data_IF_151824587924
#
_entry.id   IF_151824587924
#
_cell.length_a   1.000
_cell.length_b   1.000
_cell.length_c   1.000
_cell.angle_alpha   90.00
_cell.angle_beta   90.00
_cell.angle_gamma   90.00
#
_symmetry.space_group_name_H-M   'P 1'
#
loop_
_entity.id
_entity.type
_entity.pdbx_description
1 polymer ?
#
# COMPACT_ATOMS: atom_id res chain seq x y z
N UNK A 1 -16.53 6.87 -14.74
CA UNK A 1 -16.57 6.26 -15.67
C UNK A 1 -15.63 4.80 -14.95
N UNK A 2 -16.17 4.33 -13.87
CA UNK A 2 -15.28 3.57 -12.91
C UNK A 2 -14.92 1.79 -14.08
N UNK A 3 -13.86 2.52 -14.72
CA UNK A 3 -12.70 1.01 -14.63
C UNK A 3 -13.58 -0.21 -14.21
N UNK A 4 -14.60 -1.03 -14.53
CA UNK A 4 -14.28 -2.38 -14.30
C UNK A 4 -12.64 -3.48 -14.86
N UNK A 5 -12.60 -3.70 -13.46
CA UNK A 5 -11.41 -4.54 -13.73
C UNK A 5 -11.61 -5.49 -14.66
N UNK A 6 -11.50 -6.44 -15.44
CA UNK A 6 -11.80 -7.40 -15.63
C UNK A 6 -11.38 -8.89 -14.85
N UNK A 7 -12.13 -9.74 -14.85
CA UNK A 7 -11.80 -11.18 -13.69
C UNK A 7 -10.44 -11.53 -14.09
N UNK A 8 -9.88 -11.43 -14.87
CA UNK A 8 -8.24 -11.56 -15.75
C UNK A 8 -7.44 -10.55 -14.48
N UNK A 9 -7.96 -9.66 -14.74
CA UNK A 9 -7.14 -8.16 -14.15
C UNK A 9 -6.92 -9.06 -12.43
N UNK A 10 -8.68 -9.16 -12.35
CA UNK A 10 -8.45 -9.18 -10.61
C UNK A 10 -7.51 -10.28 -9.97
N UNK A 11 -7.79 -11.35 -10.68
CA UNK A 11 -7.19 -12.71 -10.37
C UNK A 11 -5.78 -12.45 -10.73
N UNK A 12 -4.96 -11.90 -11.14
CA UNK A 12 -3.96 -11.41 -11.57
C UNK A 12 -3.08 -10.62 -10.47
N UNK A 13 -4.34 -9.62 -9.84
CA UNK A 13 -3.93 -8.83 -8.97
C UNK A 13 -4.32 -9.20 -7.26
N UNK A 14 -4.79 -10.18 -7.14
CA UNK A 14 -4.73 -11.32 -5.81
C UNK A 14 -3.53 -12.28 -6.09
N UNK A 15 -3.37 -12.73 -7.08
CA UNK A 15 -1.79 -13.72 -6.99
C UNK A 15 -0.87 -12.87 -6.74
N UNK A 16 -0.55 -11.51 -7.31
CA UNK A 16 0.81 -10.74 -7.36
C UNK A 16 0.76 -10.12 -5.27
N UNK A 17 -0.60 -10.14 -4.68
CA UNK A 17 -0.57 -9.44 -3.43
C UNK A 17 -0.40 -10.50 -2.87
N UNK A 18 -0.74 -11.85 -2.88
CA UNK A 18 -0.46 -13.00 -1.75
C UNK A 18 1.04 -13.45 -2.52
N UNK A 19 1.97 -13.68 -3.57
CA UNK A 19 2.66 -13.58 -3.82
C UNK A 19 4.22 -12.50 -3.33
N UNK A 20 3.45 -11.24 -3.14
CA UNK A 20 4.27 -10.43 -2.01
C UNK A 20 4.28 -10.37 -0.73
N UNK A 21 3.04 -11.02 -0.42
CA UNK A 21 2.96 -10.87 1.51
C UNK A 21 3.76 -12.29 1.68
N UNK A 22 3.66 -13.31 0.72
CA UNK A 22 4.29 -14.26 1.15
C UNK A 22 5.81 -14.07 0.78
N UNK A 23 6.49 -13.20 0.00
CA UNK A 23 7.78 -13.02 0.19
C UNK A 23 8.53 -11.85 1.30
N UNK A 24 7.69 -11.23 1.45
CA UNK A 24 7.61 -10.39 2.81
C UNK A 24 8.74 -11.16 3.60
N UNK A 25 9.99 -10.65 4.69
CA UNK A 25 10.59 -10.86 5.47
C UNK A 25 9.36 -11.40 6.84
N UNK A 26 10.04 -11.68 8.04
CA UNK A 26 9.58 -12.09 9.07
C UNK A 26 8.69 -11.00 9.68
N UNK A 27 7.26 -10.40 9.31
CA UNK A 27 6.55 -9.98 10.14
C UNK A 27 6.04 -9.91 11.74
N UNK A 28 6.87 -9.49 12.41
CA UNK A 28 7.41 -9.90 13.56
C UNK A 28 6.48 -8.57 14.63
N UNK A 29 5.46 -9.15 15.18
CA UNK A 29 4.31 -8.05 16.10
C UNK A 29 2.74 -8.15 15.31
N UNK A 30 3.13 -8.13 13.96
CA UNK A 30 1.90 -8.59 12.87
C UNK A 30 0.91 -9.16 13.10
N UNK A 31 -0.35 -9.93 13.12
CA UNK A 31 -0.97 -11.05 12.93
C UNK A 31 -2.05 -10.68 11.95
N UNK A 32 -1.98 -11.49 11.04
CA UNK A 32 -3.25 -11.48 9.38
C UNK A 32 -4.35 -11.92 10.31
N UNK A 33 -4.97 -10.68 9.62
CA UNK A 33 -6.76 -10.37 9.47
C UNK A 33 -7.23 -11.07 8.60
N UNK A 34 -8.38 -11.75 8.70
CA UNK A 34 -9.21 -11.59 7.61
C UNK A 34 -10.23 -10.55 7.11
N UNK A 35 -9.77 -11.02 5.80
CA UNK A 35 -11.02 -9.78 4.83
C UNK A 35 -11.90 -9.87 4.48
N UNK A 36 -13.16 -9.01 4.59
CA UNK A 36 -14.38 -8.82 4.13
C UNK A 36 -14.38 -9.43 3.19
N UNK A 37 -14.97 -10.39 2.43
CA UNK A 37 -15.52 -11.11 1.22
C UNK A 37 -15.53 -10.12 -0.39
N UNK A 38 -16.07 -9.41 0.13
CA UNK A 38 -16.03 -8.25 -0.94
C UNK A 38 -14.46 -7.27 -0.82
N UNK A 39 -13.68 -7.44 -0.08
CA UNK A 39 -12.52 -7.10 -0.58
C UNK A 39 -11.22 -8.46 -0.62
N UNK A 40 -11.87 -9.04 -1.21
CA UNK A 40 -11.33 -10.51 -1.66
C UNK A 40 -10.14 -9.92 -2.59
N UNK A 41 -8.64 -10.24 -2.49
CA UNK A 41 -7.10 -9.97 -2.96
C UNK A 41 -6.49 -8.81 -2.29
N UNK A 42 -6.96 -8.04 -1.21
CA UNK A 42 -6.58 -7.77 -0.21
C UNK A 42 -5.81 -8.88 1.13
N UNK A 43 -4.64 -7.95 1.44
CA UNK A 43 -4.37 -8.84 2.72
C UNK A 43 -4.14 -7.85 3.91
N UNK A 44 -4.47 -7.91 5.10
CA UNK A 44 -5.00 -7.09 6.22
C UNK A 44 -4.02 -7.64 7.72
N UNK A 45 -3.42 -6.71 8.13
CA UNK A 45 -2.85 -6.89 9.41
C UNK A 45 -2.66 -6.27 10.69
N UNK A 46 -3.12 -6.77 11.90
CA UNK A 46 -3.08 -6.02 12.97
C UNK A 46 -1.90 -5.90 13.37
N UNK A 47 -1.15 -5.01 13.59
CA UNK A 47 -0.09 -5.05 15.05
C UNK A 47 -0.29 -4.65 16.35
N UNK A 48 0.24 -5.35 17.16
CA UNK A 48 0.48 -5.65 18.71
C UNK A 48 0.22 -3.47 19.32
N UNK A 49 0.54 -2.84 18.83
CA UNK A 49 0.25 -1.54 18.95
C UNK A 49 -0.71 -0.73 18.47
N UNK A 50 -1.91 -1.70 17.90
CA UNK A 50 -3.15 -0.82 16.96
C UNK A 50 -3.11 -0.12 15.91
N UNK A 51 -1.70 0.00 15.18
CA UNK A 51 -1.65 0.06 13.79
C UNK A 51 -2.36 -1.19 12.83
N UNK A 52 -3.80 -1.01 11.89
CA UNK A 52 -3.97 -1.69 11.07
C UNK A 52 -3.48 -1.38 9.75
N UNK A 53 -2.51 -2.45 9.11
CA UNK A 53 -2.37 -2.77 7.68
C UNK A 53 -2.97 -3.08 6.61
N UNK A 54 -3.47 -2.83 5.45
CA UNK A 54 -4.11 -3.29 4.26
C UNK A 54 -3.17 -3.07 3.04
N UNK A 55 -2.58 -4.37 2.56
CA UNK A 55 -1.91 -4.32 1.11
C UNK A 55 -2.75 -5.01 0.13
N UNK A 56 -2.35 -4.42 -1.34
CA UNK A 56 -2.75 -4.55 -2.18
C UNK A 56 -2.09 -4.30 -3.63
N UNK A 57 -2.49 -5.00 -4.67
CA UNK A 57 -1.71 -4.73 -5.64
C UNK A 57 -2.38 -4.58 -6.96
N UNK A 58 -2.50 -3.36 -7.50
CA UNK A 58 -3.42 -3.19 -8.42
C UNK A 58 -2.63 -2.68 -10.14
N UNK A 59 -3.53 -2.67 -10.84
CA UNK A 59 -3.12 -1.74 -12.53
C UNK A 59 -3.76 -0.22 -12.10
N UNK A 60 -2.76 0.45 -12.43
CA UNK A 60 -2.95 1.76 -12.83
C UNK A 60 -2.23 2.50 -13.97
N UNK A 61 -3.52 3.03 -14.52
CA UNK A 61 -2.88 2.99 -16.19
C UNK A 61 -1.30 2.44 -16.73
N UNK A 62 -2.37 1.15 -16.96
CA UNK A 62 -1.17 -0.50 -17.54
C UNK A 62 0.02 -0.42 -16.97
N UNK A 63 0.18 0.01 -15.77
CA UNK A 63 1.41 -0.41 -14.41
C UNK A 63 1.03 -0.73 -13.65
N UNK A 64 1.62 -1.77 -12.62
CA UNK A 64 1.48 -2.41 -11.50
C UNK A 64 2.05 -1.55 -10.31
N UNK A 65 0.77 -1.45 -9.38
CA UNK A 65 1.58 -0.75 -8.10
C UNK A 65 1.16 -1.49 -7.20
N UNK A 66 2.15 -1.14 -5.85
CA UNK A 66 2.10 -2.07 -4.18
C UNK A 66 0.96 -0.73 -3.97
N UNK A 67 0.02 -1.05 -3.28
CA UNK A 67 -0.77 0.03 -2.43
C UNK A 67 -0.74 -0.21 -0.65
N UNK A 68 -0.29 0.24 0.02
CA UNK A 68 -0.19 -0.10 1.35
C UNK A 68 -0.95 1.08 1.77
N UNK A 69 -1.56 0.79 2.63
CA UNK A 69 -2.59 1.74 3.82
C UNK A 69 -2.66 1.60 5.03
N UNK A 70 -2.14 1.91 5.72
CA UNK A 70 -1.84 1.86 7.40
C UNK A 70 -2.78 2.85 8.02
N UNK A 71 -3.78 2.76 9.59
CA UNK A 71 -4.80 3.35 9.60
C UNK A 71 -4.12 3.15 11.42
N UNK A 72 -4.97 4.17 12.35
CA UNK A 72 -4.86 3.94 14.23
C UNK A 72 -7.13 4.06 13.90
N UNK A 73 -6.67 3.75 15.18
CA UNK A 73 -8.50 4.05 15.69
C UNK A 73 -8.72 5.12 16.00
N UNK A 74 -7.54 5.88 16.87
CA UNK A 74 -7.95 7.35 17.44
C UNK A 74 -7.30 9.15 17.06
N UNK A 75 -6.27 8.19 16.07
CA UNK A 75 -5.23 9.31 15.48
C UNK A 75 -4.83 8.96 14.36
N UNK A 76 -4.32 10.07 13.13
CA UNK A 76 -3.53 10.10 12.48
C UNK A 76 -2.29 8.88 12.48
N UNK A 77 -1.55 7.49 11.60
CA UNK A 77 -0.25 7.48 12.06
C UNK A 77 0.74 7.95 11.90
N UNK A 78 1.58 8.26 12.54
CA UNK A 78 2.82 9.52 12.55
C UNK A 78 3.45 8.83 11.14
N UNK A 79 4.59 9.84 10.99
CA UNK A 79 5.72 9.41 10.12
C UNK A 79 6.39 8.14 10.65
N UNK A 80 6.85 8.21 11.71
CA UNK A 80 6.99 7.04 12.42
C UNK A 80 6.93 6.00 11.66
N UNK A 81 5.16 5.22 11.94
CA UNK A 81 4.42 4.34 11.63
C UNK A 81 4.62 4.33 10.44
N UNK A 82 4.28 5.05 9.37
CA UNK A 82 4.86 5.18 8.05
C UNK A 82 6.24 4.54 7.84
N UNK A 83 7.01 5.01 8.15
CA UNK A 83 8.12 4.94 7.68
C UNK A 83 8.24 3.20 8.15
N UNK A 84 7.92 2.91 9.36
CA UNK A 84 8.09 1.41 9.81
C UNK A 84 7.24 0.70 8.77
N UNK A 85 6.31 0.74 8.61
CA UNK A 85 5.23 0.29 7.98
C UNK A 85 5.77 0.11 6.05
N UNK A 86 6.48 1.28 5.62
CA UNK A 86 7.16 0.53 4.10
C UNK A 86 8.76 0.07 3.98
N UNK A 87 9.26 0.51 5.50
CA UNK A 87 10.44 -0.85 5.65
C UNK A 87 9.56 -2.06 5.93
N UNK A 88 8.75 -2.77 6.43
CA UNK A 88 8.27 -3.91 6.77
C UNK A 88 7.19 -4.58 5.61
N UNK A 89 6.30 -3.42 4.87
CA UNK A 89 5.40 -4.40 3.74
C UNK A 89 5.58 -3.40 2.23
N UNK A 90 6.80 -2.42 2.09
CA UNK A 90 7.25 -2.14 0.88
C UNK A 90 8.52 -2.49 0.22
N UNK A 91 9.58 -2.15 1.97
CA UNK A 91 10.83 -2.49 1.40
C UNK A 91 12.04 -1.44 1.65
N UNK A 92 12.86 -1.73 1.70
CA UNK A 92 14.19 -0.26 1.77
C UNK A 92 14.24 -0.03 0.79
N UNK A 93 14.79 -0.80 -0.52
CA UNK A 93 14.96 -0.88 -1.38
C UNK A 93 14.10 -0.08 -2.43
N UNK A 94 12.70 0.17 -2.41
CA UNK A 94 11.76 1.05 -3.03
C UNK A 94 11.85 2.19 -2.69
N UNK A 95 11.43 2.86 -3.76
CA UNK A 95 10.58 4.43 -3.56
C UNK A 95 9.64 3.79 -3.17
N UNK A 96 8.89 5.13 -2.15
CA UNK A 96 7.19 4.56 -1.82
C UNK A 96 6.83 6.18 -1.79
N UNK A 97 5.16 6.84 -2.02
CA UNK A 97 4.98 7.89 -2.07
C UNK A 97 3.76 7.82 -1.27
N UNK A 98 3.67 8.68 -0.40
CA UNK A 98 2.17 9.43 -0.32
C UNK A 98 1.58 10.53 -1.06
N UNK A 99 0.49 10.61 -1.89
CA UNK A 99 0.23 11.30 -2.97
C UNK A 99 -1.23 12.29 -1.91
N UNK A 100 -0.89 13.41 -1.99
CA UNK A 100 -1.51 14.91 -1.50
C UNK A 100 -2.50 14.69 -2.97
N UNK A 101 -3.65 14.02 -2.88
CA UNK A 101 -4.87 14.00 -4.37
C UNK A 101 -5.07 15.09 -4.44
N UNK A 102 -5.58 16.15 -5.32
CA UNK A 102 -6.49 17.21 -6.23
C UNK A 102 -7.62 17.15 -5.07
N UNK A 103 -8.25 18.47 -4.67
CA UNK A 103 -9.21 18.17 -4.14
C UNK A 103 -10.42 17.61 -4.62
N UNK A 104 -10.84 18.11 -5.74
CA UNK A 104 -11.63 17.39 -6.76
C UNK A 104 -11.40 15.61 -7.02
N UNK A 105 -10.34 15.05 -6.28
CA UNK A 105 -10.67 13.52 -6.64
C UNK A 105 -9.98 13.17 -4.69
N UNK A 106 -10.59 14.24 -4.00
CA UNK A 106 -9.86 14.01 -2.43
C UNK A 106 -10.78 12.91 -2.01
N UNK A 107 -11.03 11.69 -1.59
CA UNK A 107 -11.84 11.09 -1.17
C UNK A 107 -11.32 10.64 0.09
N UNK A 108 -12.30 10.99 1.12
CA UNK A 108 -11.43 10.63 2.86
C UNK A 108 -12.72 10.09 3.73
N UNK A 109 -13.17 8.06 3.37
CA UNK A 109 -14.05 7.40 4.07
C UNK A 109 -13.00 7.06 5.25
N UNK A 110 -12.00 6.88 5.52
CA UNK A 110 -11.19 6.61 6.56
C UNK A 110 -10.56 7.48 7.39
N UNK A 111 -10.87 8.53 8.10
CA UNK A 111 -10.21 9.61 8.80
C UNK A 111 -9.31 9.77 9.19
N UNK A 112 -8.44 8.47 9.71
CA UNK A 112 -6.95 7.72 10.26
C UNK A 112 -6.34 7.18 9.27
N UNK A 113 -6.83 7.25 7.97
CA UNK A 113 -5.94 6.27 7.09
C UNK A 113 -5.10 6.69 6.31
N UNK A 114 -3.59 6.19 6.22
CA UNK A 114 -2.48 7.09 5.34
C UNK A 114 -2.40 5.85 4.44
N UNK A 115 -1.84 6.45 3.08
CA UNK A 115 -1.30 5.44 2.04
C UNK A 115 0.00 5.80 1.33
N UNK A 116 0.70 4.35 1.27
CA UNK A 116 1.82 4.79 0.40
C UNK A 116 1.48 3.75 -1.19
N UNK A 117 2.08 4.48 -2.13
CA UNK A 117 1.91 3.48 -3.01
C UNK A 117 3.48 3.49 -3.58
N UNK A 118 3.96 1.99 -4.27
CA UNK A 118 5.19 1.96 -4.47
C UNK A 118 5.15 1.30 -5.95
N UNK A 119 5.76 1.82 -7.48
CA UNK A 119 5.61 1.00 -8.95
C UNK A 119 6.39 -0.45 -8.46
N UNK A 120 5.65 -1.62 -9.15
CA UNK A 120 6.52 -2.20 -9.13
C UNK A 120 7.24 -2.83 -10.57
N UNK A 121 6.89 -1.39 -11.39
CA UNK A 121 7.86 -1.53 -12.60
C UNK A 121 8.91 -1.87 -12.61
N UNK A 122 10.60 -2.21 -13.54
CA UNK A 122 11.77 -2.33 -13.20
C UNK A 122 12.14 -0.81 -13.74
N UNK A 123 11.91 -0.04 -14.49
CA UNK A 123 11.74 1.36 -14.33
C UNK A 123 11.97 1.95 -13.28
N UNK A 124 10.82 1.76 -12.51
CA UNK A 124 10.43 2.58 -11.52
C UNK A 124 9.03 3.27 -11.19
N UNK A 125 9.39 4.54 -10.64
CA UNK A 125 7.61 5.04 -10.57
C UNK A 125 7.83 6.32 -11.68
N UNK A 126 8.12 6.32 -12.20
CA UNK A 126 8.45 7.32 -13.18
C UNK A 126 8.65 8.94 -12.95
N UNK A 127 8.76 9.35 -11.55
CA UNK A 127 8.92 10.62 -10.72
C UNK A 127 10.34 11.18 -11.35
N UNK A 128 10.62 12.20 -10.96
CA UNK A 128 12.40 12.30 -10.32
C UNK A 128 12.75 11.48 -9.69
N UNK A 129 13.88 11.62 -9.32
CA UNK A 129 14.83 11.36 -8.16
C UNK A 129 15.19 12.73 -7.00
N UNK A 130 13.88 12.62 -6.12
CA UNK A 130 13.97 13.34 -5.49
C UNK A 130 14.96 13.43 -4.10
N UNK A 131 15.65 12.49 -4.32
CA UNK A 131 16.47 11.53 -2.75
C UNK A 131 17.94 12.30 -3.84
N UNK A 132 18.03 12.46 -4.94
CA UNK A 132 19.53 13.01 -5.61
C UNK A 132 20.43 14.16 -5.20
N UNK A 133 19.85 15.00 -4.56
CA UNK A 133 20.26 15.90 -3.97
C UNK A 133 20.13 16.04 -2.46
N UNK A 134 19.93 14.97 -1.86
CA UNK A 134 19.99 15.08 -0.31
C UNK A 134 18.99 15.97 0.34
N UNK A 135 17.39 15.98 -0.62
CA UNK A 135 16.50 17.34 -0.25
C UNK A 135 15.21 16.59 0.28
N UNK A 136 15.53 14.92 0.55
CA UNK A 136 14.35 14.31 1.35
C UNK A 136 15.06 13.00 2.46
#
# INVERSE_FOLDING_TARGET
MSLQISGAEWQESKRRTDEWVANLGALWGWLEQPVHPMLEGQRAFLHRDGRLVVVNIGQHDGRWWLHVSVSRAKYIPSYEDLSDVKREFVGNRMQAVQVFARVERHVNIHPHCLHLWASLEPEGDGLPDFGKEGTI
#
